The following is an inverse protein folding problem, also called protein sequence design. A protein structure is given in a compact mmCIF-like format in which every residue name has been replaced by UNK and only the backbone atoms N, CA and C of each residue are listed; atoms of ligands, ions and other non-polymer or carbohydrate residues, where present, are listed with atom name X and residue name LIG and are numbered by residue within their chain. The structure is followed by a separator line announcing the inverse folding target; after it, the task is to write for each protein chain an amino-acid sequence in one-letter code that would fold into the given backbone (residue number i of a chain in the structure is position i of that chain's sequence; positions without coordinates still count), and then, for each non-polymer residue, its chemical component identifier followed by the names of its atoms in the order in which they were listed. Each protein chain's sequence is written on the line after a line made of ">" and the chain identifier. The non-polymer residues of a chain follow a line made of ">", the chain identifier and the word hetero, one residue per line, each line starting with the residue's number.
data_IF_681148336763
#
_entry.id   IF_681148336763
#
_cell.length_a   1.000
_cell.length_b   1.000
_cell.length_c   1.000
_cell.angle_alpha   90.00
_cell.angle_beta   90.00
_cell.angle_gamma   90.00
#
_symmetry.space_group_name_H-M   'P 1'
#
loop_
_entity.id
_entity.type
_entity.pdbx_description
1 polymer ?
#
# COMPACT_ATOMS: atom_id res chain seq x y z
N UNK A 1 17.18 -3.54 11.51
CA UNK A 1 17.12 -2.95 12.84
C UNK A 1 15.64 -4.00 13.29
N UNK A 2 15.72 -4.75 14.91
CA UNK A 2 14.17 -5.60 15.02
C UNK A 2 13.23 -4.97 14.85
N UNK A 3 11.93 -5.81 14.98
CA UNK A 3 10.80 -5.20 14.99
C UNK A 3 9.90 -4.77 15.94
N UNK A 4 9.53 -3.91 15.90
CA UNK A 4 9.12 -3.26 17.02
C UNK A 4 7.83 -4.06 18.04
N UNK A 5 7.56 -4.26 18.94
CA UNK A 5 6.74 -4.94 19.40
C UNK A 5 5.40 -3.91 18.89
N UNK A 6 4.05 -4.30 18.48
CA UNK A 6 2.87 -4.08 18.58
C UNK A 6 1.77 -4.78 18.84
N UNK A 7 0.70 -5.01 19.57
CA UNK A 7 -0.19 -5.36 19.47
C UNK A 7 -1.54 -4.98 19.06
N UNK A 8 -2.17 -5.92 18.15
CA UNK A 8 -3.69 -5.39 17.83
C UNK A 8 -4.49 -6.33 17.90
N UNK A 9 -5.53 -6.08 19.08
CA UNK A 9 -6.41 -6.43 20.42
C UNK A 9 -5.57 -7.06 21.06
N UNK A 10 -5.22 -8.41 20.72
CA UNK A 10 -5.19 -9.42 21.68
C UNK A 10 -3.33 -10.33 21.24
N UNK A 11 -3.57 -9.85 19.95
CA UNK A 11 -2.34 -10.47 18.79
C UNK A 11 -1.16 -9.75 18.79
N UNK A 12 -0.17 -10.17 19.13
CA UNK A 12 1.30 -9.56 18.13
C UNK A 12 1.27 -9.42 16.29
N UNK A 13 1.43 -8.50 16.30
CA UNK A 13 1.78 -7.93 14.73
C UNK A 13 3.43 -7.58 14.04
N UNK A 14 3.85 -7.68 12.99
CA UNK A 14 4.70 -7.27 12.80
C UNK A 14 3.91 -6.08 11.87
N UNK A 15 4.55 -4.49 12.67
CA UNK A 15 4.03 -2.91 12.19
C UNK A 15 4.37 -3.38 10.52
N UNK A 16 6.00 -3.44 10.50
CA UNK A 16 6.54 -3.35 9.33
C UNK A 16 6.05 -4.41 8.26
N UNK A 17 5.64 -5.50 8.44
CA UNK A 17 5.64 -6.64 7.45
C UNK A 17 3.77 -6.48 6.95
N UNK A 18 3.00 -6.01 7.86
CA UNK A 18 1.75 -5.29 7.49
C UNK A 18 2.04 -3.96 6.50
N UNK A 19 2.80 -3.31 6.36
CA UNK A 19 3.23 -1.87 6.31
C UNK A 19 3.42 -2.00 4.53
N UNK A 20 4.79 -3.19 5.13
CA UNK A 20 5.54 -2.85 3.35
C UNK A 20 4.39 -4.28 2.96
N UNK A 21 3.99 -4.71 3.08
CA UNK A 21 2.98 -5.67 2.07
C UNK A 21 1.91 -5.03 1.68
N UNK A 22 0.98 -4.17 2.38
CA UNK A 22 0.32 -2.92 1.99
C UNK A 22 0.65 -2.05 0.99
N UNK A 23 2.22 -1.67 1.23
CA UNK A 23 2.79 -0.76 0.05
C UNK A 23 2.65 -1.46 -1.21
N UNK A 24 3.82 -2.30 -0.81
CA UNK A 24 3.88 -3.35 -2.25
C UNK A 24 2.76 -3.67 -3.17
N UNK A 25 1.74 -4.00 -2.27
CA UNK A 25 0.88 -4.97 -3.06
C UNK A 25 0.05 -3.49 -3.69
N UNK A 26 -0.19 -2.31 -3.14
CA UNK A 26 -1.06 -1.00 -4.00
C UNK A 26 0.34 -0.81 -5.48
N UNK A 27 1.33 -0.79 -4.74
CA UNK A 27 1.94 -0.45 -5.90
C UNK A 27 2.18 -1.29 -7.23
N UNK A 28 1.64 -2.29 -6.94
CA UNK A 28 1.72 -3.56 -8.10
C UNK A 28 0.57 -3.26 -8.52
N UNK A 29 -0.77 -3.12 -7.98
CA UNK A 29 -2.15 -3.14 -8.53
C UNK A 29 -2.39 -1.91 -9.15
N UNK A 30 -1.49 -0.81 -8.39
CA UNK A 30 -1.79 0.30 -9.00
C UNK A 30 -0.85 0.85 -10.19
N UNK A 31 0.25 -0.17 -10.75
CA UNK A 31 0.94 0.40 -11.80
C UNK A 31 0.13 0.40 -13.25
N UNK A 32 0.74 1.12 -13.78
CA UNK A 32 0.89 1.61 -15.03
C UNK A 32 1.64 0.45 -16.08
N UNK A 33 0.88 -0.84 -16.15
CA UNK A 33 1.90 -2.06 -17.19
C UNK A 33 1.85 -1.15 -18.37
N UNK A 34 1.82 -0.39 -19.02
CA UNK A 34 1.59 -0.33 -20.78
C UNK A 34 2.84 0.30 -20.88
N UNK A 35 3.47 1.10 -19.53
CA UNK A 35 4.91 2.03 -19.94
C UNK A 35 6.10 1.36 -18.86
N UNK A 36 7.08 1.59 -19.69
CA UNK A 36 8.42 0.35 -19.21
C UNK A 36 9.16 1.29 -18.30
N UNK A 37 8.49 2.62 -17.54
CA UNK A 37 9.33 2.78 -16.09
C UNK A 37 8.92 1.95 -15.15
N UNK A 38 9.93 1.51 -14.25
CA UNK A 38 9.83 0.47 -13.12
C UNK A 38 8.87 1.60 -11.95
N UNK A 39 8.43 0.07 -11.53
CA UNK A 39 7.73 0.96 -10.48
C UNK A 39 8.75 0.30 -8.97
N UNK A 40 9.26 1.10 -8.19
CA UNK A 40 10.13 1.47 -7.53
C UNK A 40 9.91 1.60 -6.28
N UNK A 41 10.48 0.79 -5.29
CA UNK A 41 9.99 0.92 -3.81
C UNK A 41 11.58 1.33 -3.13
N UNK A 42 11.76 2.77 -2.52
CA UNK A 42 12.79 3.24 -1.96
C UNK A 42 13.06 3.71 -0.89
N UNK A 43 14.18 2.65 -0.35
CA UNK A 43 13.81 2.76 1.05
C UNK A 43 15.54 3.79 1.37
N UNK A 44 15.49 4.65 2.08
CA UNK A 44 16.35 5.64 3.03
C UNK A 44 16.19 5.39 3.99
N UNK A 45 17.29 6.17 4.85
CA UNK A 45 17.91 6.43 5.90
C UNK A 45 16.09 6.98 7.13
N UNK A 46 16.30 7.83 6.22
CA UNK A 46 15.30 8.52 7.72
C UNK A 46 13.64 8.31 6.51
N UNK A 47 13.53 7.48 5.60
CA UNK A 47 12.22 7.46 4.66
C UNK A 47 12.15 6.45 4.10
N UNK A 48 10.75 6.11 3.46
CA UNK A 48 10.51 5.03 2.30
C UNK A 48 9.40 5.18 1.07
N UNK A 49 9.82 5.46 0.76
CA UNK A 49 8.77 5.79 -0.28
C UNK A 49 9.01 5.00 -1.92
N UNK A 50 7.64 5.51 -2.55
CA UNK A 50 7.31 5.00 -3.65
C UNK A 50 7.60 5.70 -4.62
N UNK A 51 7.95 5.35 -6.15
CA UNK A 51 8.07 6.03 -7.32
C UNK A 51 7.35 4.83 -8.84
N UNK A 52 6.55 5.11 -9.02
CA UNK A 52 5.36 5.05 -10.10
C UNK A 52 5.12 5.64 -11.39
N UNK A 53 5.31 5.09 -12.37
CA UNK A 53 4.31 5.89 -13.46
C UNK A 53 3.10 6.07 -13.43
N UNK A 54 2.32 7.17 -13.30
CA UNK A 54 0.89 7.13 -13.24
C UNK A 54 0.39 8.02 -13.90
N UNK A 55 -0.67 7.73 -15.34
CA UNK A 55 -1.77 8.53 -15.39
C UNK A 55 -2.83 8.66 -14.18
N UNK A 56 -3.14 9.62 -12.93
CA UNK A 56 -3.73 9.39 -12.29
C UNK A 56 -5.50 9.77 -12.84
N UNK A 57 -6.40 8.69 -12.20
CA UNK A 57 -7.68 9.02 -12.15
C UNK A 57 -8.15 10.40 -11.12
N UNK A 58 -7.75 10.47 -10.26
CA UNK A 58 -7.82 12.02 -9.48
C UNK A 58 -6.79 13.05 -9.24
N UNK A 59 -7.38 13.82 -8.97
CA UNK A 59 -5.66 14.72 -8.52
C UNK A 59 -6.06 14.90 -7.30
N UNK A 60 -4.77 15.66 -6.67
CA UNK A 60 -4.86 15.61 -4.90
C UNK A 60 -4.23 14.49 -3.87
N UNK A 61 -4.26 15.09 -2.68
CA UNK A 61 -3.68 13.99 -1.68
C UNK A 61 -5.40 13.19 -1.70
N UNK A 62 -5.06 12.23 -0.77
CA UNK A 62 -6.21 11.11 -0.86
C UNK A 62 -6.38 11.58 0.76
N UNK A 63 -8.01 11.67 0.90
CA UNK A 63 -8.30 11.80 2.37
C UNK A 63 -8.64 10.28 2.91
N UNK A 64 -8.30 9.71 4.00
CA UNK A 64 -8.46 8.29 3.94
C UNK A 64 -9.86 8.08 4.44
N UNK A 65 -10.20 9.20 5.25
CA UNK A 65 -11.51 8.92 5.52
C UNK A 65 -12.91 9.14 4.03
N UNK A 66 -12.28 9.99 3.40
CA UNK A 66 -13.26 10.77 2.23
C UNK A 66 -12.82 9.80 1.08
N UNK A 67 -11.92 9.16 0.92
CA UNK A 67 -11.89 8.59 -0.57
C UNK A 67 -12.82 7.48 -0.84
N UNK A 68 -12.73 7.46 -2.05
CA UNK A 68 -13.15 6.19 -3.02
C UNK A 68 -11.97 4.57 -3.84
N UNK A 69 -12.23 3.64 -3.35
CA UNK A 69 -11.02 2.94 -3.74
C UNK A 69 -11.17 2.78 -5.13
N UNK A 70 -10.26 2.64 -6.00
CA UNK A 70 -10.32 2.38 -7.42
C UNK A 70 -9.14 1.70 -7.43
N UNK A 71 -9.22 0.11 -7.80
CA UNK A 71 -7.94 -0.28 -8.52
C UNK A 71 -7.54 -0.09 -10.01
N UNK A 72 -6.23 0.41 -10.35
CA UNK A 72 -6.39 0.62 -11.57
C UNK A 72 -6.31 -0.62 -12.72
N UNK A 73 -5.86 -2.00 -12.00
CA UNK A 73 -5.85 -3.47 -12.73
C UNK A 73 -6.48 -4.23 -12.09
N UNK A 74 -7.97 -4.23 -12.18
CA UNK A 74 -8.83 -5.12 -11.10
C UNK A 74 -8.34 -6.55 -11.19
N UNK A 75 -8.12 -7.29 -12.40
CA UNK A 75 -7.74 -8.85 -12.28
C UNK A 75 -6.99 -8.98 -11.83
N UNK A 76 -5.29 -8.25 -11.26
CA UNK A 76 -4.67 -7.84 -10.85
C UNK A 76 -4.82 -7.48 -8.90
N UNK A 77 -5.43 -6.86 -8.16
CA UNK A 77 -6.93 -6.72 -7.63
C UNK A 77 -7.05 -7.71 -7.15
N UNK A 78 -7.97 -8.40 -7.77
CA UNK A 78 -8.73 -9.78 -7.57
C UNK A 78 -7.68 -10.73 -7.32
N UNK A 79 -6.58 -11.33 -8.31
CA UNK A 79 -5.46 -12.06 -7.45
C UNK A 79 -4.91 -11.99 -6.30
N UNK A 80 -4.05 -10.75 -5.99
CA UNK A 80 -3.81 -10.26 -4.71
C UNK A 80 -4.72 -11.00 -3.46
N UNK A 81 -6.03 -10.51 -3.86
CA UNK A 81 -7.24 -11.22 -2.64
C UNK A 81 -7.16 -12.30 -2.52
N UNK A 82 -7.14 -13.23 -3.67
CA UNK A 82 -7.38 -14.60 -3.76
C UNK A 82 -6.45 -15.52 -2.89
N UNK A 83 -5.20 -14.87 -3.05
CA UNK A 83 -3.44 -15.10 -2.70
C UNK A 83 -3.54 -14.90 -0.96
N UNK A 84 -4.08 -14.05 -0.45
CA UNK A 84 -4.52 -13.33 0.87
C UNK A 84 -2.98 -12.54 1.02
N UNK A 85 -2.65 -11.41 0.10
CA UNK A 85 -1.65 -10.68 -0.09
C UNK A 85 -2.40 -9.08 -0.32
N UNK A 86 -3.66 -9.20 -0.54
CA UNK A 86 -3.84 -7.88 -0.21
C UNK A 86 -5.55 -7.83 0.99
N UNK A 87 -5.98 -6.83 1.54
CA UNK A 87 -7.04 -7.15 2.21
C UNK A 87 -8.27 -6.01 1.27
N UNK A 88 -9.20 -6.06 1.94
CA UNK A 88 -10.48 -5.28 1.21
C UNK A 88 -10.23 -4.16 0.27
N UNK A 89 -10.79 -3.76 -0.72
CA UNK A 89 -10.01 -2.72 -1.51
C UNK A 89 -10.21 -1.34 -0.67
N UNK A 90 -9.23 -0.37 -0.19
CA UNK A 90 -9.26 0.56 0.20
C UNK A 90 -9.25 0.92 2.35
N UNK A 91 -9.12 -0.48 2.43
CA UNK A 91 -8.09 -0.79 3.95
C UNK A 91 -6.84 -0.19 4.00
N UNK A 92 -6.01 -0.57 3.02
CA UNK A 92 -4.96 -0.26 2.97
C UNK A 92 -4.33 0.97 3.14
N UNK A 93 -5.10 1.98 2.39
CA UNK A 93 -4.78 3.43 2.94
C UNK A 93 -4.91 3.66 4.39
N UNK A 94 -6.02 3.07 4.40
CA UNK A 94 -6.62 3.51 6.39
C UNK A 94 -5.64 3.00 7.20
N UNK A 95 -4.92 1.92 6.86
CA UNK A 95 -3.71 1.13 7.68
C UNK A 95 -2.57 1.75 7.40
N UNK A 96 -2.14 2.03 6.47
CA UNK A 96 -1.04 3.00 6.23
C UNK A 96 -1.02 4.60 6.88
N UNK A 97 -2.01 5.12 6.91
CA UNK A 97 -2.41 5.98 7.33
C UNK A 97 -2.72 5.87 9.50
N UNK A 98 -3.00 4.71 9.43
CA UNK A 98 -2.97 4.36 11.21
C UNK A 98 -1.62 4.55 11.98
N UNK A 99 -0.89 3.66 10.59
CA UNK A 99 0.63 3.38 11.72
C UNK A 99 1.75 3.80 11.04
N UNK A 100 1.36 4.94 10.24
CA UNK A 100 2.34 5.79 9.64
C UNK A 100 2.23 6.74 11.02
N UNK A 101 3.61 7.36 11.63
CA UNK A 101 3.72 8.25 12.59
C UNK A 101 3.73 9.73 12.20
N UNK A 102 3.12 10.91 12.74
CA UNK A 102 2.77 11.84 12.10
C UNK A 102 4.44 12.72 11.67
#
# INVERSE_FOLDING_TARGET
>A
MPDKFYLEGLHSISLRDRLFREVVCNLLIHREFTNAFPAKLIIQKDQVYTENWSLPHDWGRIDPVNFAPFPKNPVIAHFFKEIGRADELGSGVRNVFRYSPE
#
